data_IF_373867122239
#
_entry.id   IF_373867122239
#
_cell.length_a   1.000
_cell.length_b   1.000
_cell.length_c   1.000
_cell.angle_alpha   90.00
_cell.angle_beta   90.00
_cell.angle_gamma   90.00
#
_symmetry.space_group_name_H-M   'P 1'
#
loop_
_entity.id
_entity.type
_entity.pdbx_description
1 polymer ?
#
# COMPACT_ATOMS: atom_id res chain seq x y z
N UNK A 1 10.29 6.60 -19.63
CA UNK A 1 10.10 5.91 -18.45
C UNK A 1 9.45 6.15 -17.65
N UNK A 2 8.74 6.47 -17.66
CA UNK A 2 8.61 5.60 -17.02
C UNK A 2 8.28 5.71 -15.71
N UNK A 3 8.76 4.87 -15.93
CA UNK A 3 9.06 4.95 -14.39
C UNK A 3 8.02 5.56 -13.70
N UNK A 4 7.24 6.66 -13.48
CA UNK A 4 6.48 7.24 -13.44
C UNK A 4 5.93 6.63 -11.70
N UNK A 5 5.40 5.23 -11.78
CA UNK A 5 4.42 5.14 -11.04
C UNK A 5 5.40 4.38 -9.82
N UNK A 6 6.58 4.23 -9.81
CA UNK A 6 7.57 3.71 -9.20
C UNK A 6 7.84 5.16 -7.79
N UNK A 7 8.11 6.38 -9.04
CA UNK A 7 8.13 7.57 -8.40
C UNK A 7 6.84 8.10 -7.21
N UNK A 8 5.50 7.60 -7.65
CA UNK A 8 5.04 7.73 -6.83
C UNK A 8 4.36 7.27 -5.69
N UNK A 9 4.89 5.61 -5.67
CA UNK A 9 4.85 4.92 -4.40
C UNK A 9 6.24 5.63 -3.41
N UNK A 10 6.69 6.10 -3.87
CA UNK A 10 8.16 6.95 -3.08
C UNK A 10 7.65 7.90 -2.32
N UNK A 11 6.39 8.70 -2.74
CA UNK A 11 6.32 9.61 -2.64
C UNK A 11 4.82 9.80 -1.96
N UNK A 12 4.31 9.07 -1.43
CA UNK A 12 3.64 8.33 -0.49
C UNK A 12 3.53 8.91 1.08
N UNK A 13 2.54 9.82 1.63
CA UNK A 13 2.63 10.43 2.57
C UNK A 13 1.13 9.91 3.76
N UNK A 14 1.38 10.19 4.78
CA UNK A 14 0.24 10.12 5.40
C UNK A 14 -0.27 10.91 5.44
N UNK A 15 -1.76 10.67 5.38
CA UNK A 15 -3.01 11.45 4.68
C UNK A 15 -3.38 11.17 3.21
N UNK A 16 -2.47 10.43 2.40
CA UNK A 16 -2.58 10.39 0.95
C UNK A 16 -4.26 9.04 1.08
N UNK A 17 -4.79 9.19 -0.16
CA UNK A 17 -6.12 8.26 -0.30
C UNK A 17 -5.32 7.64 -1.26
N UNK A 18 -5.43 6.11 -0.96
CA UNK A 18 -4.63 5.37 -2.23
C UNK A 18 -6.27 4.46 -2.55
N UNK A 19 -6.18 3.46 -3.91
CA UNK A 19 -6.86 2.23 -3.90
C UNK A 19 -6.36 1.53 -4.30
N UNK A 20 -7.12 0.21 -3.27
CA UNK A 20 -6.58 -0.89 -3.69
C UNK A 20 -7.08 -1.69 -5.23
N UNK A 21 -5.96 -2.04 -5.48
CA UNK A 21 -5.90 -3.22 -7.01
C UNK A 21 -6.19 -4.50 -6.30
N UNK A 22 -5.02 -5.08 -5.83
CA UNK A 22 -4.94 -6.47 -5.36
C UNK A 22 -4.12 -6.36 -4.20
N UNK A 23 -4.92 -7.49 -3.30
CA UNK A 23 -4.13 -7.62 -2.55
C UNK A 23 -3.28 -8.89 -2.61
N UNK A 24 -1.89 -9.30 -1.92
CA UNK A 24 -1.28 -10.62 -1.75
C UNK A 24 -2.02 -11.71 -1.01
N UNK A 25 -2.24 -11.19 0.13
CA UNK A 25 -2.93 -11.84 1.07
C UNK A 25 -4.73 -11.76 0.92
N UNK A 26 -5.20 -13.35 0.12
CA UNK A 26 -6.43 -13.16 0.41
C UNK A 26 -7.20 -13.37 1.52
N UNK A 27 -6.87 -12.93 2.75
CA UNK A 27 -7.45 -13.29 4.09
C UNK A 27 -7.43 -11.92 4.71
N UNK A 28 -6.77 -10.80 3.92
CA UNK A 28 -7.04 -9.56 4.49
C UNK A 28 -7.81 -8.60 4.85
N UNK A 29 -8.74 -9.09 4.02
CA UNK A 29 -10.53 -8.87 4.14
C UNK A 29 -10.90 -7.45 3.36
N UNK A 30 -10.18 -6.84 2.52
CA UNK A 30 -10.41 -5.85 1.74
C UNK A 30 -10.77 -5.84 0.74
N UNK A 31 -11.53 -5.40 0.18
CA UNK A 31 -12.39 -5.74 -1.47
C UNK A 31 -11.53 -5.14 -2.49
N UNK A 32 -11.18 -5.41 -3.69
CA UNK A 32 -10.57 -4.83 -4.35
C UNK A 32 -11.34 -3.61 -4.64
N UNK A 33 -10.13 -2.58 -5.23
CA UNK A 33 -10.52 -1.11 -5.69
C UNK A 33 -11.47 -0.24 -3.99
N UNK A 34 -11.13 -0.73 -3.03
CA UNK A 34 -11.54 -0.05 -1.82
C UNK A 34 -10.41 1.09 -1.78
N UNK A 35 -10.97 1.79 -1.14
CA UNK A 35 -10.63 3.46 -0.67
C UNK A 35 -10.15 2.98 0.69
N UNK A 36 -8.45 3.68 1.08
CA UNK A 36 -8.16 4.30 2.31
C UNK A 36 -7.25 5.27 2.56
N UNK A 37 -6.88 5.49 3.52
CA UNK A 37 -6.09 6.95 4.02
C UNK A 37 -4.79 5.79 4.33
N UNK A 38 -4.08 6.54 4.29
CA UNK A 38 -2.30 6.12 4.89
C UNK A 38 -2.09 7.15 6.34
N UNK A 39 -2.50 6.08 7.19
CA UNK A 39 -2.12 6.61 8.47
C UNK A 39 -0.73 6.50 9.26
N UNK A 40 0.05 5.62 8.51
CA UNK A 40 1.22 5.21 8.91
C UNK A 40 2.52 4.51 7.92
N UNK A 41 3.53 4.89 7.86
CA UNK A 41 4.50 4.45 6.55
C UNK A 41 5.49 3.93 7.44
N UNK A 42 6.62 2.95 6.82
CA UNK A 42 7.80 2.64 7.29
C UNK A 42 7.92 1.94 6.18
N UNK A 43 9.39 1.79 6.47
CA UNK A 43 10.80 0.94 5.97
C UNK A 43 11.58 0.12 6.63
N UNK A 44 10.89 -1.32 5.75
CA UNK A 44 11.23 -2.30 6.43
C UNK A 44 11.76 -3.46 5.31
N UNK A 45 12.48 -4.44 6.11
CA UNK A 45 12.66 -6.23 5.13
C UNK A 45 11.89 -6.80 5.11
N UNK A 46 11.51 -7.07 3.74
CA UNK A 46 10.44 -8.42 4.02
C UNK A 46 10.94 -9.52 3.69
N UNK A 47 10.40 -10.50 4.00
CA UNK A 47 11.02 -11.87 3.73
C UNK A 47 10.63 -12.19 2.10
N UNK A 48 11.47 -12.05 1.60
CA UNK A 48 10.97 -12.93 -0.08
C UNK A 48 11.10 -11.57 -1.01
N UNK A 49 11.40 -10.45 -0.82
CA UNK A 49 11.69 -9.50 -0.98
C UNK A 49 13.21 -8.38 -1.27
N UNK A 50 13.89 -8.14 -1.89
CA UNK A 50 15.35 -7.76 -2.03
C UNK A 50 14.80 -6.26 -1.55
N UNK A 51 15.71 -6.03 -0.59
CA UNK A 51 15.74 -4.38 -0.19
C UNK A 51 15.05 -3.74 0.57
N UNK A 52 14.95 -2.63 1.08
CA UNK A 52 13.89 -2.10 2.04
C UNK A 52 12.65 -1.90 1.54
N UNK A 53 11.66 -2.56 2.23
CA UNK A 53 10.32 -2.02 1.29
C UNK A 53 9.90 -0.76 1.75
N UNK A 54 8.52 -0.16 1.42
CA UNK A 54 7.38 1.18 1.74
C UNK A 54 6.56 -0.06 2.32
N UNK A 55 6.15 0.01 4.09
CA UNK A 55 5.16 -0.38 4.20
C UNK A 55 3.64 0.78 4.70
N UNK A 56 2.98 0.61 4.43
CA UNK A 56 1.79 1.57 4.57
C UNK A 56 0.41 1.09 5.41
N UNK A 57 0.73 1.90 6.38
CA UNK A 57 -0.80 1.20 7.46
C UNK A 57 -2.06 1.93 6.54
N UNK A 58 -3.24 1.23 6.52
CA UNK A 58 -4.02 2.11 5.58
C UNK A 58 -5.23 1.54 6.22
N UNK A 59 -5.88 2.89 6.77
CA UNK A 59 -7.15 2.79 7.49
C UNK A 59 -8.14 2.63 6.36
N UNK A 60 -9.40 1.91 6.12
CA UNK A 60 -9.84 1.13 5.28
C UNK A 60 -11.21 1.93 5.11
N UNK A 61 -12.05 2.43 4.07
CA UNK A 61 -13.70 3.62 4.19
C UNK A 61 -14.14 2.59 5.20
N UNK A 62 -14.04 0.77 5.15
CA UNK A 62 -15.33 -0.13 5.99
C UNK A 62 -14.32 0.10 7.49
N UNK A 63 -13.49 1.05 7.61
CA UNK A 63 -13.49 0.89 9.35
C UNK A 63 -11.90 -0.50 9.72
N UNK A 64 -11.83 -1.28 8.49
CA UNK A 64 -10.36 -1.72 8.87
C UNK A 64 -9.28 -1.08 8.50
N UNK A 65 -8.21 -1.36 10.05
CA UNK A 65 -6.65 -0.69 9.15
C UNK A 65 -5.99 -2.00 9.13
N UNK A 66 -4.85 -2.17 7.86
CA UNK A 66 -4.09 -3.04 7.48
C UNK A 66 -2.75 -2.59 7.29
N UNK A 67 -2.10 -3.36 6.99
CA UNK A 67 -0.35 -2.93 6.07
C UNK A 67 -0.58 -3.43 4.50
N UNK A 68 -0.19 -2.41 3.80
CA UNK A 68 0.17 -2.90 2.45
C UNK A 68 1.62 -2.89 2.35
N UNK A 69 2.30 -3.46 1.34
CA UNK A 69 3.57 -3.75 1.08
C UNK A 69 3.80 -3.29 -0.37
N UNK A 70 4.85 -2.30 -0.63
CA UNK A 70 5.06 -2.28 -1.75
C UNK A 70 5.93 -3.25 -2.13
N UNK A 71 5.74 -3.62 -3.61
CA UNK A 71 6.20 -4.91 -4.50
C UNK A 71 5.42 -5.82 -3.93
N UNK A 72 4.61 -5.87 -3.08
CA UNK A 72 3.84 -7.45 -2.93
C UNK A 72 2.10 -6.63 -3.52
N UNK A 73 1.96 -5.79 -2.78
CA UNK A 73 0.46 -5.50 -2.98
C UNK A 73 0.12 -4.20 -4.20
N UNK A 74 -0.46 -4.36 -5.16
CA UNK A 74 -1.10 -3.40 -5.80
C UNK A 74 -1.90 -2.58 -5.79
N UNK A 75 -1.28 -1.40 -5.41
CA UNK A 75 -2.26 -0.27 -5.26
C UNK A 75 -2.23 0.95 -5.76
N UNK A 76 -2.88 1.54 -6.44
CA UNK A 76 -2.58 3.18 -7.07
C UNK A 76 -3.03 4.31 -6.03
N UNK A 77 -2.11 5.25 -6.18
CA UNK A 77 -2.77 6.71 -5.34
C UNK A 77 -3.39 7.82 -5.91
N UNK A 78 -4.43 8.14 -5.16
CA UNK A 78 -5.33 9.23 -5.60
C UNK A 78 -5.14 10.47 -5.24
#
# INVERSE_FOLDING_TARGET
>A
MDRGFVNKVSTVKIGDKIRLIRATDPNLGIKPKEIGTVVDTSMSKVVDLEGLRLIMWIRWESGKETAIVDGMDLFEIL
#
